data_IF_789164093882
#
_entry.id   IF_789164093882
#
_cell.length_a   1.000
_cell.length_b   1.000
_cell.length_c   1.000
_cell.angle_alpha   90.00
_cell.angle_beta   90.00
_cell.angle_gamma   90.00
#
_symmetry.space_group_name_H-M   'P 1'
#
loop_
_entity.id
_entity.type
_entity.pdbx_description
1 polymer ?
#
# COMPACT_ATOMS: atom_id res chain seq x y z
N UNK A 1 30.36 25.47 -39.58
CA UNK A 1 29.37 24.48 -39.25
C UNK A 1 27.99 25.06 -38.64
N UNK A 2 26.83 24.86 -39.67
CA UNK A 2 25.40 25.68 -39.60
C UNK A 2 24.25 24.86 -38.69
N UNK A 3 23.63 25.83 -38.36
CA UNK A 3 22.40 25.65 -37.16
C UNK A 3 21.62 24.42 -38.26
N UNK A 4 20.77 24.07 -37.65
CA UNK A 4 19.39 23.62 -38.03
C UNK A 4 18.34 23.52 -36.97
N UNK A 5 17.64 24.45 -36.66
CA UNK A 5 15.83 24.47 -36.01
C UNK A 5 15.28 23.17 -36.68
N UNK A 6 14.12 22.82 -35.99
CA UNK A 6 13.05 22.23 -36.18
C UNK A 6 12.92 21.33 -34.46
N UNK A 7 11.79 21.29 -33.76
CA UNK A 7 10.25 21.43 -34.28
C UNK A 7 9.48 20.65 -33.74
N UNK A 8 8.49 20.99 -32.96
CA UNK A 8 7.34 20.30 -31.52
C UNK A 8 7.04 18.42 -32.63
N UNK A 9 6.82 17.94 -31.73
CA UNK A 9 5.83 16.97 -31.30
C UNK A 9 5.20 16.93 -29.81
N UNK A 10 4.23 17.52 -29.79
CA UNK A 10 3.09 17.10 -28.56
C UNK A 10 2.76 15.93 -28.88
N UNK A 11 2.76 14.65 -27.97
CA UNK A 11 2.45 13.39 -27.67
C UNK A 11 1.58 13.09 -26.32
N UNK A 12 0.91 13.27 -26.01
CA UNK A 12 -0.35 13.03 -25.12
C UNK A 12 -0.09 11.72 -24.32
N UNK A 13 0.18 11.80 -23.03
CA UNK A 13 0.52 10.29 -22.15
C UNK A 13 -1.13 10.57 -21.36
N UNK A 14 -2.02 10.19 -22.08
CA UNK A 14 -3.30 9.26 -21.91
C UNK A 14 -3.32 9.48 -20.69
N UNK A 15 -4.83 10.56 -19.91
CA UNK A 15 -5.26 9.90 -18.36
C UNK A 15 -6.39 9.28 -18.82
N UNK A 16 -5.65 7.82 -17.65
CA UNK A 16 -6.57 6.81 -17.90
C UNK A 16 -7.90 7.10 -16.89
N UNK A 17 -8.79 6.08 -18.62
CA UNK A 17 -10.39 6.49 -18.11
C UNK A 17 -10.37 5.65 -17.78
N UNK A 18 -11.19 6.08 -16.19
CA UNK A 18 -12.03 5.82 -15.04
C UNK A 18 -12.98 5.59 -15.52
N UNK A 19 -13.28 3.85 -16.03
CA UNK A 19 -14.44 3.07 -16.46
C UNK A 19 -15.23 2.85 -15.38
N UNK A 20 -16.57 3.42 -15.60
CA UNK A 20 -17.37 3.04 -14.77
C UNK A 20 -17.79 1.39 -14.86
N UNK A 21 -17.53 0.46 -14.04
CA UNK A 21 -17.79 -1.04 -13.59
C UNK A 21 -18.89 -0.65 -12.68
N UNK A 22 -20.29 -1.04 -13.44
CA UNK A 22 -21.10 -1.46 -13.00
C UNK A 22 -21.10 -2.73 -12.53
N UNK A 23 -20.44 -3.23 -11.24
CA UNK A 23 -20.20 -4.56 -11.11
C UNK A 23 -21.16 -4.83 -10.00
N UNK A 24 -22.63 -6.00 -10.15
CA UNK A 24 -23.35 -6.34 -9.01
C UNK A 24 -21.70 -7.30 -8.38
N UNK A 25 -21.88 -7.11 -6.92
CA UNK A 25 -21.00 -7.86 -6.22
C UNK A 25 -21.67 -8.80 -5.61
N UNK A 26 -21.47 -10.32 -5.81
CA UNK A 26 -22.72 -11.05 -5.24
C UNK A 26 -21.87 -11.71 -3.74
N UNK A 27 -22.86 -11.70 -3.05
CA UNK A 27 -22.71 -11.90 -1.59
C UNK A 27 -22.26 -13.32 -0.93
N UNK A 28 -21.12 -12.90 -0.45
CA UNK A 28 -20.40 -13.79 0.46
C UNK A 28 -19.88 -13.43 1.97
N UNK A 29 -20.89 -14.08 2.87
CA UNK A 29 -20.41 -13.92 4.74
C UNK A 29 -19.17 -14.51 4.47
N UNK A 30 -17.76 -13.65 5.10
CA UNK A 30 -16.87 -14.19 5.51
C UNK A 30 -16.49 -13.69 7.08
N UNK A 31 -17.22 -14.45 8.22
CA UNK A 31 -17.10 -14.32 9.48
C UNK A 31 -15.40 -14.88 9.61
N UNK A 32 -14.22 -13.98 10.11
CA UNK A 32 -13.10 -14.68 10.50
C UNK A 32 -12.02 -13.90 11.33
N UNK A 33 -12.68 -14.37 12.91
CA UNK A 33 -12.01 -14.98 14.16
C UNK A 33 -10.98 -13.69 14.16
N UNK A 34 -10.81 -12.79 15.31
CA UNK A 34 -9.89 -12.17 16.05
C UNK A 34 -8.79 -13.06 16.38
N UNK A 35 -8.23 -13.97 16.10
CA UNK A 35 -7.34 -14.74 16.08
C UNK A 35 -5.72 -13.88 16.69
N UNK A 36 -6.06 -14.17 18.24
CA UNK A 36 -4.37 -13.94 19.14
C UNK A 36 -3.77 -15.02 19.32
N UNK A 37 -3.69 -15.79 17.93
CA UNK A 37 -3.40 -17.44 17.96
C UNK A 37 -2.10 -16.84 17.67
N UNK A 38 -1.18 -17.44 19.29
CA UNK A 38 0.45 -17.52 18.98
C UNK A 38 0.66 -17.80 17.51
N UNK A 39 1.47 -17.06 16.40
CA UNK A 39 1.79 -17.37 15.53
C UNK A 39 3.08 -18.36 15.62
N UNK A 40 3.30 -19.37 15.31
CA UNK A 40 4.44 -20.28 15.22
C UNK A 40 6.01 -19.37 15.14
N UNK A 41 6.95 -19.76 16.14
CA UNK A 41 7.97 -18.75 16.09
C UNK A 41 8.60 -18.86 14.94
N UNK A 42 8.38 -19.84 13.95
CA UNK A 42 9.21 -19.87 12.67
C UNK A 42 7.91 -19.27 11.17
N UNK A 43 7.15 -18.77 11.57
CA UNK A 43 6.75 -17.58 10.97
C UNK A 43 7.03 -16.36 10.32
N UNK A 44 7.06 -16.23 9.02
CA UNK A 44 7.66 -15.46 8.62
C UNK A 44 6.94 -14.44 7.81
N UNK A 45 6.73 -12.98 8.80
CA UNK A 45 5.76 -12.11 8.49
C UNK A 45 5.76 -11.38 6.73
N UNK A 46 4.93 -10.99 6.44
CA UNK A 46 4.67 -10.56 5.00
C UNK A 46 5.17 -9.12 4.79
N UNK A 47 6.35 -9.07 3.45
CA UNK A 47 7.00 -7.75 3.62
C UNK A 47 5.79 -6.56 3.61
N UNK A 48 6.06 -5.70 4.28
CA UNK A 48 5.24 -4.31 3.98
C UNK A 48 4.94 -3.62 3.03
N UNK A 49 3.54 -3.63 2.84
CA UNK A 49 3.42 -2.98 1.92
C UNK A 49 3.48 -1.16 1.73
N UNK A 50 3.43 -0.41 0.64
CA UNK A 50 3.66 1.16 0.63
C UNK A 50 2.82 1.62 2.15
N UNK A 51 1.19 1.00 1.95
CA UNK A 51 -0.33 1.43 2.64
C UNK A 51 0.54 1.04 4.16
N UNK A 52 0.93 0.00 3.93
CA UNK A 52 1.75 -0.66 5.56
C UNK A 52 2.24 0.38 6.16
N UNK A 53 3.62 0.31 5.57
CA UNK A 53 4.31 1.55 5.99
C UNK A 53 4.02 3.20 6.06
N UNK A 54 3.25 3.37 5.53
CA UNK A 54 2.50 4.41 5.59
C UNK A 54 1.55 4.71 7.09
N UNK A 55 0.91 3.86 7.18
CA UNK A 55 0.01 3.50 8.38
C UNK A 55 0.94 3.66 9.57
N UNK A 56 1.87 2.28 9.93
CA UNK A 56 3.01 2.06 10.94
C UNK A 56 3.51 3.97 10.74
N UNK A 57 3.71 4.71 9.89
CA UNK A 57 4.08 5.97 10.26
C UNK A 57 3.07 6.64 10.77
N UNK A 58 1.66 6.76 10.19
CA UNK A 58 0.66 8.09 10.51
C UNK A 58 0.28 7.18 12.14
N UNK A 59 -0.03 6.08 12.39
CA UNK A 59 0.40 5.56 14.04
C UNK A 59 1.19 6.31 14.91
N UNK A 60 2.08 6.64 14.62
CA UNK A 60 3.70 6.82 15.26
C UNK A 60 3.53 8.73 15.17
N UNK A 61 3.14 9.42 14.22
CA UNK A 61 2.94 10.49 13.98
C UNK A 61 2.23 10.88 15.19
N UNK A 62 0.95 10.29 14.92
CA UNK A 62 0.03 10.75 15.86
C UNK A 62 -0.12 10.81 17.68
N UNK A 63 1.02 10.22 18.39
CA UNK A 63 1.05 9.80 19.48
C UNK A 63 0.01 8.90 20.14
N UNK A 64 -0.80 7.76 19.11
CA UNK A 64 -1.95 7.35 19.31
C UNK A 64 -1.99 6.74 20.93
N UNK A 65 -2.64 7.25 22.43
CA UNK A 65 -2.41 6.03 23.39
C UNK A 65 -2.42 5.28 22.97
N UNK A 66 -2.21 3.81 23.76
CA UNK A 66 -2.43 2.85 23.74
C UNK A 66 -4.03 2.07 23.70
N UNK A 67 -4.95 3.09 24.00
CA UNK A 67 -6.67 3.06 24.09
C UNK A 67 -7.08 2.82 22.57
N UNK A 68 -6.38 3.50 21.93
CA UNK A 68 -7.12 3.45 20.26
C UNK A 68 -6.49 2.13 19.35
N UNK A 69 -5.74 1.08 19.99
CA UNK A 69 -5.03 -0.10 19.55
C UNK A 69 -6.68 -0.93 19.57
N UNK A 70 -7.34 -0.82 20.43
CA UNK A 70 -8.91 -1.55 20.29
C UNK A 70 -9.86 -0.70 18.91
N UNK A 71 -9.21 0.65 18.83
CA UNK A 71 -10.35 1.09 17.26
C UNK A 71 -9.58 1.04 15.74
N UNK A 72 -8.86 0.16 15.80
CA UNK A 72 -8.01 -0.55 14.67
C UNK A 72 -8.67 -0.74 13.46
N UNK A 73 -9.98 -0.86 13.48
CA UNK A 73 -10.52 -0.29 12.55
C UNK A 73 -11.12 1.00 11.99
N UNK A 74 -11.37 1.73 12.69
CA UNK A 74 -11.59 3.15 13.01
C UNK A 74 -10.48 3.67 12.09
N UNK A 75 -9.37 3.70 12.89
CA UNK A 75 -8.27 3.91 11.89
C UNK A 75 -7.69 3.45 10.95
N UNK A 76 -8.14 2.62 10.66
CA UNK A 76 -7.74 2.01 9.19
C UNK A 76 -8.59 2.58 7.91
N UNK A 77 -9.93 2.95 8.69
CA UNK A 77 -10.71 3.95 7.52
C UNK A 77 -10.35 4.74 7.41
N UNK A 78 -10.10 5.74 8.70
CA UNK A 78 -9.15 7.25 8.43
C UNK A 78 -8.19 7.23 7.56
N UNK A 79 -7.03 6.49 8.10
CA UNK A 79 -5.80 6.12 7.21
C UNK A 79 -5.52 5.98 5.96
N UNK A 80 -7.06 4.97 5.59
CA UNK A 80 -7.65 4.45 4.01
C UNK A 80 -7.92 5.71 2.95
N UNK A 81 -8.49 6.74 4.26
CA UNK A 81 -9.03 7.92 3.30
C UNK A 81 -7.63 9.42 3.07
N UNK A 82 -6.91 9.35 4.10
CA UNK A 82 -5.61 10.30 3.77
C UNK A 82 -4.59 9.61 2.38
N UNK A 83 -4.60 8.26 2.98
CA UNK A 83 -4.26 7.53 1.84
C UNK A 83 -4.43 7.80 -0.19
N UNK A 84 -6.12 7.65 0.05
CA UNK A 84 -6.14 8.23 -1.15
C UNK A 84 -6.28 9.68 -1.40
N UNK A 85 -6.09 10.35 -0.67
CA UNK A 85 -6.16 11.89 -0.74
C UNK A 85 -4.38 12.41 -0.82
N UNK A 86 -3.44 11.10 -0.58
CA UNK A 86 -2.38 12.08 -0.64
C UNK A 86 -1.88 12.76 -2.30
N UNK A 87 -0.95 13.16 -2.30
CA UNK A 87 -0.40 13.73 -3.44
C UNK A 87 0.29 12.25 -4.13
N UNK A 88 0.75 12.24 -5.43
CA UNK A 88 1.31 11.14 -6.28
C UNK A 88 2.42 10.65 -6.08
N UNK A 89 2.97 12.10 -5.73
CA UNK A 89 4.84 12.20 -5.22
C UNK A 89 4.76 11.88 -3.55
N UNK A 90 4.63 12.09 -3.09
CA UNK A 90 4.20 11.24 -1.62
C UNK A 90 4.10 9.79 -1.67
N UNK A 91 3.03 9.55 -2.47
CA UNK A 91 2.47 8.04 -2.50
C UNK A 91 3.66 7.10 -3.08
N UNK A 92 4.36 7.77 -3.87
CA UNK A 92 5.71 7.18 -4.80
C UNK A 92 6.88 6.81 -4.22
N UNK A 93 7.25 8.00 -2.87
CA UNK A 93 7.89 7.55 -1.74
C UNK A 93 7.75 6.47 -1.33
N UNK A 94 6.75 6.23 -0.62
CA UNK A 94 6.24 5.04 0.15
C UNK A 94 5.85 3.60 -0.92
N UNK A 95 5.82 3.77 -2.32
CA UNK A 95 6.12 3.02 -3.02
C UNK A 95 7.26 2.36 -3.30
N UNK A 96 8.39 3.30 -3.43
CA UNK A 96 9.55 3.03 -3.61
C UNK A 96 10.21 1.97 -2.16
N UNK A 97 10.27 2.95 -1.23
CA UNK A 97 10.16 2.23 0.34
C UNK A 97 9.45 0.79 0.21
N UNK A 98 8.44 0.86 -0.53
CA UNK A 98 7.84 -0.55 -0.11
C UNK A 98 8.56 -2.01 -1.39
N UNK A 99 8.84 -1.11 -2.02
CA UNK A 99 9.79 -2.07 -3.17
C UNK A 99 11.03 -2.46 -2.77
N UNK A 100 11.67 -1.44 -2.24
CA UNK A 100 12.86 -2.08 -1.44
C UNK A 100 12.79 -2.96 -0.44
N UNK A 101 11.64 -2.45 0.82
CA UNK A 101 11.33 -3.56 1.40
C UNK A 101 11.33 -5.26 1.25
N UNK A 102 10.23 -5.19 -0.07
CA UNK A 102 10.23 -6.35 -0.92
C UNK A 102 11.52 -7.09 -0.67
N UNK A 103 12.24 -5.84 -1.77
CA UNK A 103 13.44 -6.74 -2.72
C UNK A 103 14.17 -7.24 -1.29
N UNK A 104 14.45 -6.70 0.07
CA UNK A 104 15.01 -7.00 1.32
C UNK A 104 14.41 -8.07 1.78
N UNK A 105 13.19 -8.44 1.55
CA UNK A 105 12.42 -9.15 2.52
C UNK A 105 12.50 -10.43 1.20
N UNK A 106 12.81 -10.63 0.05
CA UNK A 106 13.20 -11.63 -1.07
C UNK A 106 14.55 -12.16 -1.21
N UNK A 107 15.29 -11.16 -0.70
CA UNK A 107 17.12 -11.69 -0.19
C UNK A 107 17.46 -12.41 0.86
N UNK A 108 16.64 -12.10 2.00
CA UNK A 108 16.50 -12.67 3.11
C UNK A 108 16.13 -13.94 3.31
N UNK A 109 14.71 -14.14 2.72
CA UNK A 109 13.89 -15.59 2.63
C UNK A 109 13.71 -15.80 1.33
N UNK A 110 14.67 -16.40 0.85
CA UNK A 110 14.58 -16.47 -1.38
C UNK A 110 13.15 -17.64 -1.25
N UNK A 111 13.11 -18.70 -0.04
CA UNK A 111 11.97 -20.20 -0.01
C UNK A 111 10.66 -19.44 0.68
N UNK A 112 10.66 -18.09 1.24
CA UNK A 112 9.62 -17.70 1.46
C UNK A 112 8.88 -17.68 0.42
N UNK A 113 7.29 -18.20 0.61
CA UNK A 113 6.05 -18.20 -0.61
C UNK A 113 4.65 -17.88 0.25
N UNK A 114 4.04 -17.16 -0.45
CA UNK A 114 2.96 -16.81 0.37
C UNK A 114 1.56 -17.77 0.63
N UNK A 115 1.40 -18.14 2.21
CA UNK A 115 0.13 -19.40 1.73
C UNK A 115 -0.95 -18.54 2.82
N UNK A 116 -1.77 -18.13 1.95
CA UNK A 116 -3.24 -17.74 1.94
C UNK A 116 -4.11 -18.30 3.22
#
# INVERSE_FOLDING_TARGET
MSFKTTGDKDTAKAGTPRKKRDRAKPTTTTTTKNGTGRKDPSYIPRAPNAFILFRSSFIRSQRVPGDVEGRNASLSKIVGLCWNALPPTERAHWEEKATLAQAEHRRRYPDWRFRP
#
